data_IF_428654971290
#
_entry.id   IF_428654971290
#
_cell.length_a   1.000
_cell.length_b   1.000
_cell.length_c   1.000
_cell.angle_alpha   90.00
_cell.angle_beta   90.00
_cell.angle_gamma   90.00
#
_symmetry.space_group_name_H-M   'P 1'
#
loop_
_entity.id
_entity.type
_entity.pdbx_description
1 polymer ?
#
# COMPACT_ATOMS: atom_id res chain seq x y z
N UNK A 1 -11.52 3.35 5.84
CA UNK A 1 -10.89 3.00 6.35
C UNK A 1 -9.42 3.51 6.30
N UNK A 2 -8.08 4.15 6.53
CA UNK A 2 -7.08 4.51 5.90
C UNK A 2 -6.03 3.70 5.90
N UNK A 3 -5.17 4.00 4.98
CA UNK A 3 -3.65 3.22 5.20
C UNK A 3 -2.76 3.77 6.84
N UNK A 4 -2.61 2.86 7.38
CA UNK A 4 -2.29 3.39 8.74
C UNK A 4 -1.02 2.26 9.20
N UNK A 5 -0.31 2.94 9.90
CA UNK A 5 1.10 2.35 10.58
C UNK A 5 1.58 1.08 10.64
N UNK A 6 0.24 0.84 11.01
CA UNK A 6 0.28 -1.25 11.71
C UNK A 6 -0.13 -1.99 10.31
N UNK A 7 -0.84 -1.32 9.31
CA UNK A 7 -1.03 -1.90 8.13
C UNK A 7 0.37 -1.88 7.63
N UNK A 8 1.08 -0.67 7.38
CA UNK A 8 2.67 -0.67 6.87
C UNK A 8 3.49 -1.62 7.80
N UNK A 9 3.62 -1.84 8.76
CA UNK A 9 4.02 -2.81 10.12
C UNK A 9 3.90 -4.40 9.34
N UNK A 10 2.92 -4.38 9.07
CA UNK A 10 2.07 -5.61 8.76
C UNK A 10 2.71 -6.24 7.30
N UNK A 11 2.30 -5.07 6.38
CA UNK A 11 3.35 -5.84 5.17
C UNK A 11 4.58 -5.53 4.96
N UNK A 12 5.06 -4.40 5.63
CA UNK A 12 6.97 -4.77 5.95
C UNK A 12 7.31 -6.50 6.11
N UNK A 13 6.41 -6.97 7.55
CA UNK A 13 6.87 -8.20 8.19
C UNK A 13 5.97 -9.21 7.00
N UNK A 14 5.65 -9.23 6.59
CA UNK A 14 5.14 -9.90 5.30
C UNK A 14 5.81 -10.08 4.45
N UNK A 15 6.39 -9.10 3.89
CA UNK A 15 7.49 -8.92 2.67
C UNK A 15 9.39 -9.46 3.44
N UNK A 16 9.08 -9.18 4.62
CA UNK A 16 10.21 -9.49 5.38
C UNK A 16 11.55 -8.39 4.82
N UNK A 17 10.97 -7.17 4.28
CA UNK A 17 11.99 -6.30 3.62
C UNK A 17 10.99 -4.76 4.23
N UNK A 18 11.61 -3.62 4.48
CA UNK A 18 11.61 -2.45 4.51
C UNK A 18 11.54 -1.97 3.02
N UNK A 19 10.21 -0.92 3.13
CA UNK A 19 9.96 -0.37 1.74
C UNK A 19 9.82 0.79 1.63
N UNK A 20 11.04 1.38 0.29
CA UNK A 20 11.02 2.66 0.43
C UNK A 20 10.24 3.81 0.32
N UNK A 21 10.96 4.65 1.10
CA UNK A 21 9.89 5.74 1.06
C UNK A 21 8.81 6.09 0.38
N UNK A 22 9.64 6.38 -1.05
CA UNK A 22 8.57 6.21 -2.22
C UNK A 22 7.44 5.67 -2.57
N UNK A 23 7.50 4.30 -2.37
CA UNK A 23 6.55 3.48 -1.87
C UNK A 23 5.32 3.69 -1.04
N UNK A 24 6.12 4.17 0.23
CA UNK A 24 5.19 4.28 1.58
C UNK A 24 4.42 5.79 1.14
N UNK A 25 5.01 7.01 0.50
CA UNK A 25 4.38 7.75 0.03
C UNK A 25 3.46 7.72 -0.79
N UNK A 26 3.34 7.08 -1.84
CA UNK A 26 2.54 6.39 -2.82
C UNK A 26 1.16 5.85 -2.04
N UNK A 27 1.52 4.80 -0.98
CA UNK A 27 0.14 4.40 -0.79
C UNK A 27 -0.28 4.99 0.52
N UNK A 28 0.29 6.19 1.59
CA UNK A 28 -0.34 7.33 1.74
C UNK A 28 -1.13 8.21 1.36
N UNK A 29 -0.83 8.24 -0.09
CA UNK A 29 -2.07 9.15 -1.32
C UNK A 29 -2.82 8.35 -1.90
N UNK A 30 -2.57 6.99 -1.92
CA UNK A 30 -3.53 6.30 -2.76
C UNK A 30 -4.76 5.52 -1.82
N UNK A 31 -4.51 5.31 -0.81
CA UNK A 31 -4.79 5.06 0.28
C UNK A 31 -5.43 5.47 1.89
N UNK A 32 -4.40 6.61 2.07
CA UNK A 32 -4.60 7.38 2.78
C UNK A 32 -5.71 8.77 3.04
N UNK A 33 -5.85 9.34 2.00
CA UNK A 33 -6.72 10.08 1.81
C UNK A 33 -8.05 9.13 2.11
N UNK A 34 -8.85 10.20 3.06
CA UNK A 34 -10.55 10.23 3.63
C UNK A 34 -11.26 10.84 2.32
N UNK A 35 -12.19 10.00 1.66
CA UNK A 35 -12.92 8.81 2.18
C UNK A 35 -12.72 7.81 1.17
N UNK A 36 -11.72 6.85 1.51
CA UNK A 36 -11.66 5.62 1.09
C UNK A 36 -13.57 4.95 0.84
N UNK A 37 -14.00 4.67 -0.09
CA UNK A 37 -15.80 3.97 0.07
C UNK A 37 -15.59 3.46 0.70
N UNK A 38 -16.33 2.92 1.29
CA UNK A 38 -16.32 1.69 2.47
C UNK A 38 -16.69 0.77 2.05
N UNK A 39 -17.11 0.58 0.83
CA UNK A 39 -16.82 -1.07 -0.08
C UNK A 39 -15.77 -1.87 -0.38
N UNK A 40 -14.60 -1.31 0.32
CA UNK A 40 -13.58 -2.49 0.19
C UNK A 40 -13.42 -2.65 2.01
N UNK A 41 -13.55 -4.03 1.68
CA UNK A 41 -13.17 -5.18 3.20
C UNK A 41 -11.16 -4.56 3.29
N UNK A 42 -11.07 -4.79 4.77
CA UNK A 42 -9.90 -4.51 5.07
C UNK A 42 -8.88 -5.49 4.32
N UNK A 43 -9.53 -7.10 3.60
CA UNK A 43 -8.83 -7.81 3.06
C UNK A 43 -8.58 -7.35 2.12
N UNK A 44 -9.20 -6.36 1.13
CA UNK A 44 -9.30 -6.26 -0.21
C UNK A 44 -8.66 -5.22 -0.66
N UNK A 45 -8.65 -4.28 0.09
CA UNK A 45 -7.64 -3.10 0.55
C UNK A 45 -5.99 -3.29 0.75
N UNK A 46 -5.85 -5.13 1.87
CA UNK A 46 -4.59 -5.12 1.33
C UNK A 46 -4.34 -6.30 0.32
N UNK A 47 -5.04 -6.52 -0.19
CA UNK A 47 -4.76 -7.26 -1.94
C UNK A 47 -4.65 -6.49 -2.71
N UNK A 48 -5.24 -5.26 -2.58
CA UNK A 48 -4.63 -4.20 -3.87
C UNK A 48 -3.43 -3.60 -3.31
N UNK A 49 -2.83 -3.70 -2.41
CA UNK A 49 -1.82 -3.33 -1.87
C UNK A 49 -0.82 -4.11 -2.09
N UNK A 50 -0.93 -5.01 -2.10
CA UNK A 50 -0.03 -6.25 -1.91
C UNK A 50 0.15 -6.22 -3.59
N UNK A 51 -0.83 -6.03 -4.73
CA UNK A 51 -0.38 -5.76 -6.22
C UNK A 51 0.13 -4.74 -6.35
N UNK A 52 -0.14 -3.59 -6.10
CA UNK A 52 0.81 -2.70 -6.29
C UNK A 52 2.02 -2.61 -5.93
N UNK A 53 2.48 -3.08 -4.35
CA UNK A 53 3.92 -3.67 -3.99
C UNK A 53 4.55 -4.59 -5.22
N UNK A 54 3.62 -5.27 -5.78
CA UNK A 54 4.31 -6.53 -6.55
C UNK A 54 4.41 -5.91 -8.35
N UNK A 55 3.51 -4.85 -8.77
CA UNK A 55 3.54 -4.07 -9.55
C UNK A 55 4.94 -3.57 -9.42
N UNK A 56 5.22 -2.58 -8.66
CA UNK A 56 6.24 -1.67 -8.14
C UNK A 56 7.61 -2.81 -8.41
N UNK A 57 7.63 -3.63 -7.91
CA UNK A 57 9.19 -4.80 -7.70
C UNK A 57 9.22 -5.44 -8.81
N UNK A 58 8.05 -5.42 -9.69
CA UNK A 58 7.69 -5.92 -11.23
C UNK A 58 8.85 -4.88 -12.18
N UNK A 59 8.46 -3.52 -11.76
CA UNK A 59 8.73 -2.48 -12.34
C UNK A 59 7.79 -2.21 -13.71
N UNK A 60 6.36 -3.08 -13.46
CA UNK A 60 5.00 -2.42 -13.70
C UNK A 60 4.85 -1.06 -12.97
N UNK A 61 4.83 -1.08 -11.71
CA UNK A 61 4.25 0.33 -11.27
C UNK A 61 5.51 1.62 -11.13
N UNK A 62 5.16 2.58 -12.40
CA UNK A 62 6.18 3.35 -11.88
C UNK A 62 5.54 4.99 -11.13
N UNK A 63 6.20 4.61 -9.55
CA UNK A 63 5.42 5.70 -8.94
C UNK A 63 6.30 6.91 -8.99
N UNK A 64 5.54 8.05 -9.91
CA UNK A 64 6.01 8.84 -10.26
C UNK A 64 5.50 9.94 -9.33
N UNK A 65 6.99 10.26 -8.66
CA UNK A 65 6.74 11.16 -7.00
C UNK A 65 6.77 12.81 -7.54
#
# INVERSE_FOLDING_TARGET
MTFSKTMLKGLQKAYRKEFPSELIHYLRITYGEEPFPYEYSEQDLYAQIQRDIDAYYAGKLEITV
#
